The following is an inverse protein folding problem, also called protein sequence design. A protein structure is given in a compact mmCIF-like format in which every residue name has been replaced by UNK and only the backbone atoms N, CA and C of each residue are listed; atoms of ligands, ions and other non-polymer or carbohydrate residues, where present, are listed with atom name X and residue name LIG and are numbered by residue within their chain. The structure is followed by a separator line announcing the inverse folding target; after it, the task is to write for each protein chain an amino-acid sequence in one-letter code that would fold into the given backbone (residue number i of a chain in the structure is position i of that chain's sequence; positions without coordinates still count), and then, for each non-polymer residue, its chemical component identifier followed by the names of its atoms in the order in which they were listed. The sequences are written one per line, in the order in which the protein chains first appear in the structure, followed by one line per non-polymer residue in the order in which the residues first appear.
data_IF_325036369647
#
_entry.id   IF_325036369647
#
_cell.length_a   1.000
_cell.length_b   1.000
_cell.length_c   1.000
_cell.angle_alpha   90.00
_cell.angle_beta   90.00
_cell.angle_gamma   90.00
#
_symmetry.space_group_name_H-M   'P 1'
#
loop_
_entity.id
_entity.type
_entity.pdbx_description
1 polymer ?
#
# COMPACT_ATOMS: atom_id res chain seq x y z
N UNK A 1 -21.43 17.88 10.62
CA UNK A 1 -20.47 18.02 9.50
C UNK A 1 -18.96 17.86 10.00
N UNK A 2 -18.05 17.18 9.30
CA UNK A 2 -16.54 16.58 10.02
C UNK A 2 -15.66 18.00 9.41
N UNK A 3 -14.97 18.44 10.11
CA UNK A 3 -13.83 19.93 10.31
C UNK A 3 -12.95 19.11 10.58
N UNK A 4 -11.85 18.92 9.67
CA UNK A 4 -10.37 18.62 9.28
C UNK A 4 -9.55 19.29 10.39
N UNK A 5 -8.68 18.16 11.12
CA UNK A 5 -7.44 19.14 11.88
C UNK A 5 -6.62 19.98 11.23
N UNK A 6 -6.76 21.29 11.29
CA UNK A 6 -5.77 22.75 11.10
C UNK A 6 -4.37 22.15 11.15
N UNK A 7 -3.76 21.62 12.28
CA UNK A 7 -2.51 21.14 12.14
C UNK A 7 -2.01 20.07 11.83
N UNK A 8 -3.14 18.84 10.44
CA UNK A 8 -2.88 17.67 9.98
C UNK A 8 -1.89 17.61 9.36
N UNK A 9 -1.10 18.42 8.57
CA UNK A 9 0.44 18.51 7.76
C UNK A 9 1.63 19.08 8.66
N UNK A 10 1.66 18.95 10.18
CA UNK A 10 2.78 20.08 10.51
C UNK A 10 3.45 18.59 11.09
N UNK A 11 3.02 17.09 11.52
CA UNK A 11 3.88 16.15 11.85
C UNK A 11 4.27 15.17 10.53
N UNK A 12 3.42 15.38 9.25
CA UNK A 12 3.64 14.28 8.28
C UNK A 12 4.73 14.60 7.25
N UNK A 13 5.92 14.13 6.85
CA UNK A 13 6.75 14.49 6.08
C UNK A 13 6.11 13.91 4.74
N UNK A 14 6.41 14.47 3.83
CA UNK A 14 5.75 14.63 2.58
C UNK A 14 6.99 14.31 1.23
N UNK A 15 6.88 13.33 0.27
CA UNK A 15 8.08 13.08 -0.34
C UNK A 15 7.96 12.91 -1.54
N UNK A 16 8.51 13.53 -2.36
CA UNK A 16 8.25 13.17 -4.25
C UNK A 16 8.32 11.79 -4.25
N UNK A 17 7.53 11.24 -5.55
CA UNK A 17 7.15 10.14 -6.26
C UNK A 17 7.82 10.26 -7.19
N UNK A 18 9.25 9.38 -6.84
CA UNK A 18 10.01 9.24 -8.22
C UNK A 18 10.58 11.06 -8.57
N UNK A 19 10.61 10.78 -9.88
CA UNK A 19 10.96 11.93 -10.50
C UNK A 19 9.87 12.64 -11.15
N UNK A 20 8.72 12.97 -10.25
CA UNK A 20 7.53 13.27 -10.58
C UNK A 20 7.33 15.14 -9.64
N UNK A 21 6.05 15.51 -10.23
CA UNK A 21 5.90 16.79 -9.21
C UNK A 21 4.73 16.39 -7.92
N UNK A 22 4.59 15.08 -7.83
CA UNK A 22 3.26 14.36 -7.16
C UNK A 22 4.17 14.26 -5.86
N UNK A 23 3.64 14.70 -4.59
CA UNK A 23 4.18 14.48 -3.11
C UNK A 23 2.98 13.30 -2.45
N UNK A 24 3.67 12.58 -2.16
CA UNK A 24 2.86 11.56 -0.95
C UNK A 24 3.51 11.72 0.45
N UNK A 25 2.65 11.32 1.44
CA UNK A 25 2.81 11.08 2.49
C UNK A 25 3.69 10.29 3.05
N UNK A 26 4.57 10.01 3.94
CA UNK A 26 5.45 9.30 4.16
C UNK A 26 4.89 7.80 4.74
N UNK A 27 3.65 7.98 5.26
CA UNK A 27 2.74 7.02 5.76
C UNK A 27 1.29 6.56 4.64
N UNK A 28 0.53 6.08 4.08
CA UNK A 28 -0.12 6.06 3.41
C UNK A 28 -1.31 5.25 3.65
N UNK A 29 -2.79 5.01 4.04
CA UNK A 29 -3.68 3.71 4.24
C UNK A 29 -3.92 3.11 3.54
N UNK A 30 -3.51 1.87 3.77
CA UNK A 30 -4.44 0.94 2.37
C UNK A 30 -5.57 0.11 3.27
N UNK A 31 -6.47 -0.16 2.36
CA UNK A 31 -7.92 -0.49 2.36
C UNK A 31 -7.87 -2.27 2.30
N UNK A 32 -6.85 -3.07 2.07
CA UNK A 32 -7.00 -4.22 1.87
C UNK A 32 -7.20 -4.68 3.82
N UNK A 33 -8.60 -5.36 3.22
CA UNK A 33 -9.21 -6.28 4.61
C UNK A 33 -10.01 -5.09 5.48
N UNK A 34 -10.47 -5.07 6.36
CA UNK A 34 -11.08 -4.13 7.61
C UNK A 34 -11.51 -3.35 7.17
N UNK A 35 -11.65 -2.69 5.77
CA UNK A 35 -12.63 -1.58 5.31
C UNK A 35 -13.63 -1.97 4.57
N UNK A 36 -14.27 -3.03 4.56
CA UNK A 36 -15.56 -3.67 3.61
C UNK A 36 -16.36 -3.47 4.33
N UNK A 37 -17.88 -4.09 3.92
CA UNK A 37 -19.20 -4.02 4.65
C UNK A 37 -18.81 -4.96 5.87
N UNK A 38 -17.72 -5.76 5.82
CA UNK A 38 -17.43 -6.85 6.80
C UNK A 38 -17.08 -6.09 8.26
N UNK A 39 -17.31 -5.04 8.51
CA UNK A 39 -17.11 -4.21 9.64
C UNK A 39 -17.82 -3.08 9.62
N UNK A 40 -18.14 -2.82 10.60
CA UNK A 40 -18.84 -1.71 11.31
C UNK A 40 -18.58 -0.35 10.58
N UNK A 41 -19.85 0.61 9.71
CA UNK A 41 -19.16 1.20 8.95
C UNK A 41 -18.63 2.92 9.58
N UNK A 42 -19.13 3.10 10.88
CA UNK A 42 -18.50 3.77 11.65
C UNK A 42 -16.92 3.62 12.54
N UNK A 43 -16.58 2.70 12.46
CA UNK A 43 -15.21 2.17 12.55
C UNK A 43 -14.88 2.46 11.61
N UNK A 44 -14.85 2.04 10.33
CA UNK A 44 -14.19 2.45 8.73
C UNK A 44 -13.82 3.75 8.95
N UNK A 45 -15.17 4.49 9.18
CA UNK A 45 -15.22 5.69 8.78
C UNK A 45 -14.37 6.65 9.85
N UNK A 46 -14.11 6.65 11.11
CA UNK A 46 -13.15 6.92 12.22
C UNK A 46 -12.00 6.51 11.99
N UNK A 47 -11.32 5.48 11.26
CA UNK A 47 -10.35 5.33 11.14
C UNK A 47 -9.77 6.17 9.86
N UNK A 48 -10.37 6.81 8.44
CA UNK A 48 -10.22 7.50 7.88
C UNK A 48 -9.65 8.37 7.90
N UNK A 49 -11.09 9.07 9.02
CA UNK A 49 -11.07 10.84 9.65
C UNK A 49 -9.73 10.81 10.18
N UNK A 50 -9.23 9.60 11.45
CA UNK A 50 -8.58 9.99 12.24
C UNK A 50 -6.94 9.96 11.35
N UNK A 51 -6.96 9.32 10.02
CA UNK A 51 -5.80 9.16 9.25
C UNK A 51 -5.40 10.48 8.48
N UNK A 52 -6.42 11.05 7.83
CA UNK A 52 -6.61 12.48 7.51
C UNK A 52 -5.99 13.21 8.65
N UNK A 53 -6.95 13.59 9.32
CA UNK A 53 -6.32 14.26 10.88
C UNK A 53 -5.33 14.42 10.94
N UNK A 54 -4.11 12.74 10.87
CA UNK A 54 -2.70 12.83 11.10
C UNK A 54 -1.70 13.24 9.65
N UNK A 55 -2.68 13.85 8.64
CA UNK A 55 -1.72 14.29 7.71
C UNK A 55 -1.35 12.86 6.70
N UNK A 56 -2.23 11.66 6.66
CA UNK A 56 -2.63 10.45 5.91
C UNK A 56 -3.26 11.61 4.40
N UNK A 57 -3.09 11.70 3.90
CA UNK A 57 -3.97 12.06 2.13
C UNK A 57 -3.83 11.79 1.46
N UNK A 58 -3.29 9.98 1.49
CA UNK A 58 -3.00 9.11 0.49
C UNK A 58 -4.03 7.76 1.06
N UNK A 59 -5.13 7.37 0.23
CA UNK A 59 -5.84 6.07 0.23
C UNK A 59 -5.77 5.39 -0.83
N UNK A 60 -5.38 3.94 -0.53
CA UNK A 60 -4.74 2.85 -1.23
C UNK A 60 -6.06 2.18 -1.32
N UNK A 61 -6.84 1.99 -2.31
CA UNK A 61 -7.84 0.42 -2.54
C UNK A 61 -7.40 -0.04 -3.88
N UNK A 62 -8.62 -1.42 -4.05
CA UNK A 62 -8.44 -1.96 -4.91
C UNK A 62 -9.69 -2.48 -5.73
N UNK A 63 -10.63 -2.56 -6.75
CA UNK A 63 -11.75 -2.83 -7.09
C UNK A 63 -12.65 -4.05 -6.25
N UNK A 64 -11.18 -5.36 -5.91
CA UNK A 64 -12.02 -6.10 -5.13
C UNK A 64 -11.82 -6.57 -3.57
N UNK A 65 -11.22 -5.11 -3.04
CA UNK A 65 -11.07 -5.14 -1.70
C UNK A 65 -12.46 -5.31 -1.13
N UNK A 66 -12.32 -5.69 0.39
CA UNK A 66 -13.62 -5.84 1.33
C UNK A 66 -14.28 -6.90 0.69
N UNK A 67 -15.36 -7.28 1.90
CA UNK A 67 -15.70 -8.44 1.55
C UNK A 67 -17.65 -7.62 1.66
N UNK A 68 -18.42 -8.20 1.01
CA UNK A 68 -17.88 -8.69 -0.76
C UNK A 68 -17.06 -7.21 -1.40
N UNK A 69 -16.51 -8.16 -2.70
CA UNK A 69 -15.31 -7.17 -3.27
C UNK A 69 -15.83 -6.04 -3.88
N UNK A 70 -15.14 -4.75 -3.85
CA UNK A 70 -15.94 -3.36 -4.01
C UNK A 70 -16.10 -2.77 -2.63
N UNK A 71 -16.53 -3.53 -1.53
CA UNK A 71 -17.38 -2.72 -0.83
C UNK A 71 -16.34 -2.06 0.15
N UNK A 72 -15.03 -2.00 0.14
CA UNK A 72 -13.97 -1.16 0.50
C UNK A 72 -14.26 0.45 -0.39
N UNK A 73 -14.26 0.17 -1.63
CA UNK A 73 -14.39 1.39 -2.69
C UNK A 73 -15.89 1.90 -1.83
N UNK A 74 -17.01 1.54 -1.91
CA UNK A 74 -18.30 1.67 -1.39
C UNK A 74 -18.38 2.63 -0.47
N UNK A 75 -17.87 1.72 0.91
CA UNK A 75 -17.66 2.55 2.46
C UNK A 75 -16.78 4.10 2.25
N UNK A 76 -15.94 4.06 1.18
CA UNK A 76 -14.70 5.07 1.08
C UNK A 76 -15.37 6.26 0.06
N UNK A 77 -16.72 5.65 -0.46
CA UNK A 77 -16.85 6.49 -1.59
C UNK A 77 -18.38 7.45 -0.96
N UNK A 78 -18.85 6.47 -0.27
CA UNK A 78 -20.06 7.19 1.02
C UNK A 78 -19.06 8.44 2.22
N UNK A 79 -17.91 7.98 2.53
CA UNK A 79 -16.98 9.13 3.56
C UNK A 79 -16.79 9.96 2.61
N UNK A 80 -16.08 9.99 1.21
CA UNK A 80 -15.76 10.83 0.82
C UNK A 80 -17.00 11.81 0.19
N UNK A 81 -18.41 11.71 0.28
CA UNK A 81 -19.39 11.70 0.00
C UNK A 81 -20.30 13.39 1.06
N UNK A 82 -19.93 12.51 2.61
CA UNK A 82 -20.82 12.69 3.59
C UNK A 82 -19.46 13.61 4.27
N UNK A 83 -18.54 13.63 4.46
CA UNK A 83 -17.15 14.46 4.99
C UNK A 83 -16.27 14.45 4.66
N UNK A 84 -15.71 14.22 3.60
CA UNK A 84 -14.61 14.76 2.51
C UNK A 84 -14.62 14.86 1.12
N UNK A 85 -15.75 15.32 1.37
CA UNK A 85 -16.42 16.27 -0.27
C UNK A 85 -15.42 17.92 -0.61
N UNK A 86 -15.49 18.42 0.61
CA UNK A 86 -14.62 19.87 1.05
C UNK A 86 -12.99 19.39 0.18
N UNK A 87 -12.27 18.47 1.00
CA UNK A 87 -11.02 18.06 0.95
C UNK A 87 -10.55 16.58 -0.43
N UNK A 88 -11.72 16.55 -1.01
CA UNK A 88 -11.01 16.11 -2.56
C UNK A 88 -9.87 16.39 -2.79
N UNK A 89 -9.51 18.22 -2.85
CA UNK A 89 -8.14 18.01 -4.04
C UNK A 89 -6.93 18.24 -3.01
N UNK A 90 -7.24 17.64 -1.77
CA UNK A 90 -6.34 17.41 -0.65
C UNK A 90 -5.85 15.57 -0.58
N UNK A 91 -6.58 15.41 -1.20
CA UNK A 91 -6.07 13.91 -1.12
C UNK A 91 -5.89 12.93 -2.20
N UNK A 92 -5.35 12.43 -2.00
CA UNK A 92 -4.85 10.84 -3.24
C UNK A 92 -5.76 10.32 -3.01
N UNK A 93 -6.30 9.27 -4.14
CA UNK A 93 -7.22 7.96 -3.91
C UNK A 93 -6.69 7.17 -5.35
N UNK A 94 -5.95 6.21 -4.57
CA UNK A 94 -5.64 5.37 -5.95
C UNK A 94 -6.12 4.03 -5.85
N UNK A 95 -6.37 3.55 -6.40
CA UNK A 95 -7.80 2.02 -6.86
C UNK A 95 -6.60 1.29 -7.61
N UNK A 96 -7.00 0.14 -7.74
CA UNK A 96 -6.51 -1.10 -9.03
C UNK A 96 -7.18 -2.13 -9.81
N UNK A 97 -6.80 -2.93 -10.82
CA UNK A 97 -7.40 -4.05 -11.15
C UNK A 97 -6.45 -4.70 -11.67
N UNK A 98 -6.30 -6.08 -11.26
CA UNK A 98 -5.75 -7.07 -12.18
C UNK A 98 -5.87 -8.30 -11.55
N UNK A 99 -7.16 -8.95 -10.34
CA UNK A 99 -7.24 -9.69 -9.88
C UNK A 99 -9.21 -9.88 -10.01
N UNK A 100 -9.66 -11.33 -9.46
CA UNK A 100 -10.63 -11.75 -10.03
C UNK A 100 -11.81 -10.74 -9.14
N UNK A 101 -12.38 -9.98 -9.80
CA UNK A 101 -13.51 -9.34 -9.89
C UNK A 101 -15.30 -9.59 -9.99
N UNK A 102 -15.37 -10.78 -11.12
CA UNK A 102 -16.57 -10.99 -11.70
C UNK A 102 -16.45 -12.59 -12.24
N UNK A 103 -17.49 -13.28 -12.20
CA UNK A 103 -17.46 -14.21 -13.28
C UNK A 103 -17.32 -14.05 -14.58
N UNK A 104 -16.78 -15.28 -14.75
CA UNK A 104 -16.80 -15.52 -16.58
C UNK A 104 -14.76 -15.57 -16.90
N UNK A 105 -14.80 -15.04 -18.45
CA UNK A 105 -13.38 -14.84 -18.85
C UNK A 105 -12.87 -13.25 -19.16
N UNK A 106 -13.63 -12.19 -18.79
CA UNK A 106 -13.43 -11.01 -18.97
C UNK A 106 -13.38 -10.25 -17.22
N UNK A 107 -13.64 -10.84 -16.30
CA UNK A 107 -13.60 -10.85 -14.99
C UNK A 107 -12.16 -10.51 -14.48
N UNK A 108 -11.21 -10.53 -15.00
CA UNK A 108 -9.56 -10.88 -13.88
C UNK A 108 -8.69 -10.42 -15.01
N UNK A 109 -7.25 -10.11 -14.47
CA UNK A 109 -6.41 -10.11 -15.24
C UNK A 109 -5.99 -8.71 -15.99
N UNK A 110 -5.29 -8.72 -17.51
CA UNK A 110 -5.35 -7.44 -17.94
C UNK A 110 -5.17 -7.08 -19.10
N UNK A 111 -6.71 -7.66 -19.21
CA UNK A 111 -6.95 -7.16 -20.71
C UNK A 111 -7.73 -5.66 -20.67
N UNK A 112 -7.25 -5.07 -22.03
CA UNK A 112 -8.27 -3.82 -22.28
C UNK A 112 -9.69 -3.72 -21.83
N UNK A 113 -10.53 -5.17 -21.88
CA UNK A 113 -12.42 -5.07 -21.37
C UNK A 113 -11.87 -4.74 -20.41
N UNK A 114 -11.37 -5.84 -19.21
CA UNK A 114 -11.32 -5.79 -18.16
C UNK A 114 -11.03 -4.57 -17.00
N UNK A 115 -9.51 -3.81 -17.53
CA UNK A 115 -9.13 -2.52 -17.07
C UNK A 115 -9.93 -1.74 -17.03
N UNK A 116 -10.50 -1.07 -18.07
CA UNK A 116 -11.49 -0.08 -18.36
C UNK A 116 -12.77 0.04 -17.22
N UNK A 117 -13.64 -1.56 -17.63
CA UNK A 117 -14.94 -1.75 -17.06
C UNK A 117 -14.83 -2.04 -15.65
N UNK A 118 -12.96 -2.09 -14.85
CA UNK A 118 -13.15 -2.16 -13.55
C UNK A 118 -12.57 -1.01 -12.79
N UNK A 119 -12.26 -0.07 -13.56
CA UNK A 119 -12.17 1.22 -13.15
C UNK A 119 -13.46 1.93 -13.22
N UNK A 120 -14.60 1.96 -14.25
CA UNK A 120 -15.69 2.55 -14.31
C UNK A 120 -16.66 2.13 -13.28
N UNK A 121 -16.46 0.75 -13.04
CA UNK A 121 -17.13 0.52 -11.61
C UNK A 121 -16.45 0.80 -10.49
N UNK A 122 -15.10 1.16 -10.49
CA UNK A 122 -14.75 1.71 -8.96
C UNK A 122 -15.13 3.20 -8.78
N UNK A 123 -14.98 4.12 -10.24
CA UNK A 123 -15.33 5.28 -10.03
C UNK A 123 -16.54 5.32 -9.51
N UNK A 124 -18.00 4.69 -10.26
CA UNK A 124 -19.28 4.60 -9.40
C UNK A 124 -19.51 4.17 -8.31
N UNK A 125 -18.83 3.11 -7.46
CA UNK A 125 -18.78 2.55 -6.30
C UNK A 125 -17.62 4.01 -5.01
N UNK A 126 -16.63 4.62 -5.97
CA UNK A 126 -16.01 5.94 -5.22
C UNK A 126 -17.20 7.41 -4.90
N UNK A 127 -17.85 7.42 -6.01
CA UNK A 127 -18.81 8.64 -6.18
C UNK A 127 -17.24 9.55 -7.25
N UNK A 128 -16.97 9.04 -8.00
CA UNK A 128 -15.77 10.10 -8.31
C UNK A 128 -15.64 9.75 -9.67
N UNK A 129 -15.62 11.51 -10.20
CA UNK A 129 -14.97 11.29 -11.51
C UNK A 129 -13.93 10.96 -11.86
N UNK A 130 -12.60 11.01 -11.63
CA UNK A 130 -11.33 10.32 -11.60
C UNK A 130 -10.94 10.30 -10.23
N UNK A 131 -9.74 9.01 -10.56
CA UNK A 131 -8.74 8.84 -9.46
C UNK A 131 -7.64 9.35 -9.59
N UNK A 132 -6.53 9.59 -8.43
CA UNK A 132 -5.46 10.03 -8.75
C UNK A 132 -4.48 9.09 -9.32
N UNK A 133 -4.44 7.95 -8.75
CA UNK A 133 -3.65 6.62 -9.19
C UNK A 133 -4.51 5.47 -10.01
N UNK A 134 -4.06 5.22 -10.80
CA UNK A 134 -4.87 3.53 -11.12
C UNK A 134 -3.77 2.80 -11.60
N UNK A 135 -3.91 1.52 -10.56
CA UNK A 135 -2.85 0.50 -11.01
C UNK A 135 -3.21 -0.84 -11.67
N UNK A 136 -1.89 -1.39 -12.68
CA UNK A 136 -2.40 -2.93 -12.74
C UNK A 136 -1.60 -3.49 -11.59
N UNK A 137 -2.31 -4.31 -11.10
CA UNK A 137 -2.68 -5.05 -9.80
C UNK A 137 -1.46 -5.99 -9.79
N UNK A 138 -1.38 -6.67 -10.92
CA UNK A 138 -0.57 -7.92 -10.53
C UNK A 138 0.03 -7.72 -12.19
N UNK A 139 1.36 -8.77 -12.18
CA UNK A 139 1.81 -9.11 -14.11
C UNK A 139 0.60 -10.16 -14.52
N UNK A 140 0.24 -9.89 -15.80
CA UNK A 140 -0.72 -10.47 -16.54
C UNK A 140 0.35 -11.31 -17.53
N UNK A 141 0.56 -12.39 -17.71
CA UNK A 141 1.72 -13.23 -18.49
C UNK A 141 0.85 -13.96 -19.63
N UNK A 142 -0.51 -13.84 -19.46
CA UNK A 142 -1.39 -14.26 -21.14
C UNK A 142 -1.98 -13.37 -21.65
N UNK A 143 -2.04 -11.61 -21.22
CA UNK A 143 -1.71 -10.84 -21.96
C UNK A 143 -1.22 -10.20 -22.50
N UNK A 144 -0.97 -9.46 -23.93
CA UNK A 144 0.35 -9.23 -24.27
C UNK A 144 0.60 -7.41 -23.06
N UNK A 145 1.60 -7.55 -23.23
CA UNK A 145 2.42 -6.34 -22.23
C UNK A 145 1.79 -4.74 -22.73
N UNK A 146 1.96 -4.93 -24.10
CA UNK A 146 1.20 -3.80 -24.65
C UNK A 146 -0.17 -3.12 -24.90
N UNK A 147 -0.90 -4.65 -24.56
CA UNK A 147 -2.59 -3.98 -24.64
C UNK A 147 -2.32 -3.44 -23.19
N UNK A 148 -1.95 -4.25 -22.39
CA UNK A 148 -2.35 -4.07 -20.58
C UNK A 148 -1.54 -1.93 -20.61
N UNK A 149 -0.56 -1.63 -21.16
CA UNK A 149 -0.34 -0.62 -20.83
C UNK A 149 -0.88 0.46 -21.77
N UNK A 150 -1.23 0.14 -22.95
CA UNK A 150 -2.24 0.96 -23.66
C UNK A 150 -2.78 1.45 -23.21
N UNK A 151 -4.11 0.32 -22.42
CA UNK A 151 -5.45 0.59 -21.44
C UNK A 151 -4.84 1.69 -21.00
N UNK A 152 -4.20 1.18 -19.73
CA UNK A 152 -3.38 2.42 -18.89
C UNK A 152 -3.25 3.89 -19.22
N UNK A 153 -2.72 3.91 -20.45
CA UNK A 153 -2.34 5.25 -21.03
C UNK A 153 -3.75 5.86 -21.82
N UNK A 154 -4.39 5.02 -22.14
CA UNK A 154 -6.22 5.67 -22.48
C UNK A 154 -6.55 5.70 -21.45
N UNK A 155 -6.17 5.21 -20.48
CA UNK A 155 -7.20 5.74 -19.61
C UNK A 155 -6.71 7.06 -18.23
N UNK A 156 -5.57 7.52 -18.68
CA UNK A 156 -5.40 8.74 -18.24
C UNK A 156 -5.55 9.92 -19.37
N UNK A 157 -5.87 9.24 -21.04
CA UNK A 157 -6.19 10.29 -22.13
C UNK A 157 -7.76 10.62 -22.11
N UNK A 158 -8.05 9.56 -21.28
CA UNK A 158 -9.58 9.83 -20.76
C UNK A 158 -10.00 10.37 -19.37
N UNK A 159 -8.95 11.38 -18.78
CA UNK A 159 -9.19 11.65 -17.88
C UNK A 159 -9.36 11.02 -16.13
N UNK A 160 -9.50 9.86 -16.77
CA UNK A 160 -10.10 8.61 -15.15
C UNK A 160 -9.04 8.32 -14.53
N UNK A 161 -7.56 8.42 -14.82
CA UNK A 161 -6.89 8.56 -14.02
C UNK A 161 -5.86 9.77 -14.69
N UNK A 162 -5.16 10.51 -12.74
CA UNK A 162 -4.15 11.75 -13.60
C UNK A 162 -2.68 10.77 -13.34
N UNK A 163 -2.47 9.46 -12.86
CA UNK A 163 -1.44 8.94 -13.15
C UNK A 163 -1.51 7.41 -13.00
N UNK A 164 -1.04 6.78 -13.44
CA UNK A 164 -0.52 5.07 -13.35
C UNK A 164 0.82 4.67 -12.67
N UNK A 165 0.12 3.38 -12.39
CA UNK A 165 1.33 2.43 -11.40
C UNK A 165 1.44 1.08 -11.55
N UNK A 166 1.77 0.32 -11.66
CA UNK A 166 1.90 -1.40 -11.51
C UNK A 166 2.33 -1.64 -9.86
N UNK A 167 1.84 -3.04 -9.85
CA UNK A 167 1.70 -3.73 -8.79
C UNK A 167 2.76 -5.05 -8.81
N UNK A 168 3.69 -5.36 -8.31
CA UNK A 168 4.48 -6.92 -7.91
C UNK A 168 5.20 -7.18 -9.29
N UNK A 169 5.47 -6.31 -10.62
CA UNK A 169 5.94 -6.28 -11.48
C UNK A 169 7.60 -7.06 -11.17
N UNK A 170 8.57 -7.98 -11.71
CA UNK A 170 10.46 -7.93 -11.32
C UNK A 170 10.49 -6.58 -12.40
N UNK A 171 12.12 -6.54 -12.00
CA UNK A 171 13.04 -5.53 -12.83
C UNK A 171 12.23 -5.46 -14.30
N UNK A 172 12.71 -6.57 -14.97
CA UNK A 172 13.20 -6.28 -16.36
C UNK A 172 11.71 -6.07 -16.83
N UNK A 173 10.65 -6.53 -16.34
CA UNK A 173 9.60 -6.48 -17.05
C UNK A 173 8.15 -5.08 -16.39
N UNK A 174 9.41 -4.38 -15.60
CA UNK A 174 8.55 -3.00 -14.70
C UNK A 174 9.09 -2.02 -15.70
N UNK A 175 10.57 -1.88 -16.36
CA UNK A 175 11.05 -1.46 -17.52
C UNK A 175 10.80 -1.55 -18.77
N UNK A 176 10.25 -2.71 -19.34
CA UNK A 176 9.39 -2.83 -20.26
C UNK A 176 8.13 -1.87 -20.22
N UNK A 177 7.28 -2.05 -19.27
CA UNK A 177 6.17 -1.83 -19.12
C UNK A 177 6.19 -0.38 -18.97
N UNK A 178 7.29 0.64 -18.56
CA UNK A 178 7.88 1.78 -18.56
C UNK A 178 7.74 2.50 -20.03
N UNK A 179 8.69 1.91 -20.55
CA UNK A 179 8.88 2.21 -21.92
C UNK A 179 7.69 2.16 -23.02
N UNK A 180 6.84 0.75 -22.49
CA UNK A 180 5.34 1.01 -23.49
C UNK A 180 5.14 2.35 -22.93
N UNK A 181 4.53 3.01 -21.56
CA UNK A 181 3.85 3.98 -21.38
C UNK A 181 4.64 5.06 -21.78
N UNK A 182 5.50 5.25 -22.10
CA UNK A 182 6.44 6.31 -22.47
C UNK A 182 6.25 6.67 -23.95
N UNK A 183 6.00 5.60 -24.39
CA UNK A 183 5.78 5.45 -26.11
C UNK A 183 4.38 5.77 -26.43
N UNK A 184 3.37 6.00 -25.78
CA UNK A 184 2.05 6.45 -25.52
C UNK A 184 2.06 7.93 -24.99
N UNK A 185 3.36 8.17 -24.23
CA UNK A 185 3.39 9.35 -23.99
C UNK A 185 2.78 9.59 -22.47
N UNK A 186 2.47 8.60 -21.45
CA UNK A 186 2.62 8.67 -20.41
C UNK A 186 3.35 7.82 -19.33
N UNK A 187 3.82 8.78 -18.56
CA UNK A 187 5.00 8.06 -17.51
C UNK A 187 4.36 7.04 -16.18
N UNK A 188 5.27 6.03 -16.07
CA UNK A 188 5.07 5.41 -14.90
C UNK A 188 5.40 6.25 -14.01
N UNK A 189 4.24 5.94 -13.08
CA UNK A 189 4.78 7.07 -11.44
C UNK A 189 5.48 6.29 -10.70
N UNK A 190 4.61 5.08 -10.34
CA UNK A 190 4.92 4.57 -9.00
C UNK A 190 4.70 2.77 -9.05
N UNK A 191 5.62 2.55 -8.33
CA UNK A 191 5.65 0.58 -8.11
C UNK A 191 5.29 0.39 -6.82
N UNK A 192 4.01 -1.02 -6.75
CA UNK A 192 3.58 -1.02 -5.56
C UNK A 192 4.12 -2.25 -4.90
N UNK A 193 4.95 -3.03 -4.51
CA UNK A 193 5.28 -4.59 -4.31
C UNK A 193 5.42 -4.56 -3.01
N UNK A 194 4.93 -6.20 -2.84
CA UNK A 194 5.25 -6.19 -1.41
C UNK A 194 6.85 -6.37 -0.50
N UNK A 195 6.83 -5.66 0.35
CA UNK A 195 8.49 -5.72 0.80
C UNK A 195 8.12 -5.15 2.60
N UNK A 196 9.33 -5.69 3.29
CA UNK A 196 9.45 -5.39 4.79
C UNK A 196 10.99 -6.07 4.88
N UNK A 197 11.24 -5.98 6.26
CA UNK A 197 12.47 -6.52 7.49
C UNK A 197 12.48 -7.99 6.64
N UNK A 198 11.35 -8.70 7.02
CA UNK A 198 11.76 -10.30 6.63
C UNK A 198 11.18 -10.69 5.12
N UNK A 199 10.71 -9.75 3.87
CA UNK A 199 10.31 -10.01 2.39
C UNK A 199 11.43 -9.16 1.97
N UNK A 200 12.73 -9.37 1.20
CA UNK A 200 13.61 -8.32 0.71
C UNK A 200 13.44 -8.61 -0.72
N UNK A 201 12.86 -9.04 -1.16
CA UNK A 201 13.21 -9.33 -2.83
C UNK A 201 13.62 -8.31 -3.90
N UNK A 202 12.70 -7.02 -3.41
CA UNK A 202 12.78 -5.92 -4.30
C UNK A 202 14.05 -5.33 -4.11
N UNK A 203 15.23 -5.88 -3.00
CA UNK A 203 16.83 -5.85 -2.90
C UNK A 203 17.60 -6.74 -3.54
N UNK A 204 17.24 -7.78 -3.34
CA UNK A 204 18.15 -9.24 -3.53
C UNK A 204 17.61 -9.19 -5.13
N UNK A 205 16.72 -8.68 -5.68
CA UNK A 205 16.25 -9.06 -7.32
C UNK A 205 16.32 -7.94 -7.82
N UNK A 206 17.13 -6.41 -7.63
CA UNK A 206 17.38 -5.08 -8.02
C UNK A 206 16.37 -4.76 -8.71
N UNK A 207 15.33 -4.90 -7.91
CA UNK A 207 14.04 -3.90 -8.32
C UNK A 207 13.79 -2.48 -8.16
N UNK A 208 14.52 -2.43 -6.71
CA UNK A 208 14.80 -1.05 -5.85
C UNK A 208 15.75 0.10 -6.80
N UNK A 209 16.62 -0.90 -7.08
CA UNK A 209 17.35 -0.35 -8.02
C UNK A 209 17.49 0.17 -9.35
N UNK A 210 16.73 -0.85 -10.11
CA UNK A 210 16.13 -0.60 -11.16
C UNK A 210 14.23 0.89 -11.03
N UNK A 211 14.27 0.74 -10.37
CA UNK A 211 13.11 2.04 -10.16
C UNK A 211 13.71 3.09 -9.92
N UNK A 212 14.87 3.08 -8.90
CA UNK A 212 15.42 4.38 -8.31
C UNK A 212 16.19 5.14 -10.06
N UNK A 213 16.82 4.31 -10.96
CA UNK A 213 17.21 4.63 -11.46
C UNK A 213 16.64 5.38 -12.58
N UNK A 214 15.29 4.23 -13.40
CA UNK A 214 14.32 4.68 -13.76
C UNK A 214 13.18 6.04 -13.38
N UNK A 215 13.44 6.45 -12.11
CA UNK A 215 12.87 8.00 -11.44
C UNK A 215 11.14 7.67 -11.24
N UNK A 216 11.14 5.96 -11.27
CA UNK A 216 9.45 5.72 -10.87
C UNK A 216 9.92 5.69 -8.92
N UNK A 217 8.46 5.93 -8.33
CA UNK A 217 8.56 5.94 -7.11
C UNK A 217 8.33 4.42 -6.51
N UNK A 218 8.56 4.71 -5.59
CA UNK A 218 8.03 2.31 -4.46
C UNK A 218 7.41 2.71 -3.75
N UNK A 219 6.08 2.20 -3.41
CA UNK A 219 5.50 2.05 -2.42
C UNK A 219 4.74 0.72 -1.74
N UNK A 220 5.64 0.13 -1.09
CA UNK A 220 5.54 -1.13 -0.43
C UNK A 220 4.16 -1.20 0.32
N UNK A 221 3.38 -2.10 0.00
CA UNK A 221 2.48 -3.10 1.13
C UNK A 221 3.16 -4.22 1.82
N UNK A 222 2.55 -4.49 3.15
CA UNK A 222 2.95 -5.66 3.61
C UNK A 222 4.09 -5.94 4.74
N UNK A 223 3.97 -4.40 5.14
CA UNK A 223 5.70 -3.77 5.30
C UNK A 223 5.55 -4.56 6.93
N UNK A 224 4.65 -5.13 7.80
CA UNK A 224 4.43 -5.79 8.82
C UNK A 224 4.07 -7.09 8.66
N UNK A 225 4.46 -7.80 7.34
CA UNK A 225 4.31 -9.10 7.15
C UNK A 225 3.26 -9.57 8.06
N UNK A 226 2.25 -9.61 7.74
CA UNK A 226 0.61 -9.67 8.14
C UNK A 226 0.41 -10.03 9.97
N UNK A 227 1.72 -9.08 10.04
CA UNK A 227 1.50 -9.34 11.69
C UNK A 227 2.64 -9.99 12.38
N UNK A 228 3.78 -10.42 11.78
CA UNK A 228 5.07 -11.16 12.69
C UNK A 228 5.92 -9.54 13.14
N UNK A 229 5.81 -8.65 12.00
CA UNK A 229 7.18 -7.78 12.61
C UNK A 229 6.25 -6.76 13.87
N UNK A 230 5.78 -7.57 14.20
CA UNK A 230 4.85 -6.91 16.15
C UNK A 230 5.07 -7.57 17.22
N UNK A 231 4.81 -6.98 18.37
CA UNK A 231 4.57 -7.73 19.18
C UNK A 231 3.68 -8.65 19.88
N UNK A 232 2.85 -9.03 18.34
CA UNK A 232 2.28 -9.89 19.21
C UNK A 232 2.16 -11.62 18.87
N UNK A 233 3.32 -12.27 18.08
CA UNK A 233 3.96 -13.25 17.65
C UNK A 233 5.12 -13.44 18.82
N UNK A 234 5.66 -13.28 19.63
CA UNK A 234 6.53 -13.15 20.64
C UNK A 234 6.29 -13.75 21.17
N UNK A 235 5.51 -14.22 21.89
CA UNK A 235 5.28 -15.22 22.93
C UNK A 235 4.60 -16.99 22.48
N UNK A 236 2.96 -16.05 22.35
CA UNK A 236 1.95 -17.16 21.72
C UNK A 236 1.18 -16.49 20.56
N UNK A 237 0.73 -17.53 19.57
CA UNK A 237 -0.15 -17.45 18.39
C UNK A 237 -1.72 -16.83 19.11
N UNK A 238 -2.15 -15.66 19.65
CA UNK A 238 -3.80 -15.12 20.17
C UNK A 238 -4.65 -15.33 19.04
N UNK A 239 -5.55 -15.90 19.99
CA UNK A 239 -6.46 -17.02 19.09
C UNK A 239 -7.42 -15.46 17.66
N UNK A 240 -7.81 -14.11 18.49
CA UNK A 240 -8.19 -13.28 17.33
C UNK A 240 -6.93 -12.80 16.15
N UNK A 241 -5.93 -13.60 16.15
CA UNK A 241 -4.84 -12.92 15.28
C UNK A 241 -5.16 -13.51 14.09
N UNK A 242 -4.43 -13.27 12.75
CA UNK A 242 -4.43 -13.79 11.20
C UNK A 242 -4.08 -15.55 12.03
N UNK A 243 -2.75 -15.44 12.06
CA UNK A 243 -2.56 -17.34 12.39
C UNK A 243 -3.42 -17.66 12.66
N UNK A 244 -4.00 -17.08 14.22
CA UNK A 244 -4.61 -18.24 14.47
C UNK A 244 -6.54 -18.36 14.16
N UNK A 245 -6.81 -17.51 13.10
CA UNK A 245 -7.84 -17.80 12.29
C UNK A 245 -7.52 -18.88 11.11
N UNK A 246 -8.47 -20.04 11.60
CA UNK A 246 -8.80 -21.45 10.57
C UNK A 246 -9.04 -20.54 9.68
N UNK A 247 -10.11 -19.86 9.31
CA UNK A 247 -10.25 -19.61 7.79
C UNK A 247 -9.06 -18.51 6.84
N UNK A 248 -8.29 -18.44 7.61
CA UNK A 248 -6.71 -17.83 6.83
C UNK A 248 -5.92 -19.23 7.04
N UNK A 249 -5.65 -19.68 5.28
CA UNK A 249 -5.33 -21.01 5.22
C UNK A 249 -3.70 -20.65 4.63
N UNK A 250 -3.74 -19.13 4.28
CA UNK A 250 -2.32 -19.03 4.09
C UNK A 250 -1.06 -18.44 4.86
N UNK A 251 -1.38 -18.11 6.01
CA UNK A 251 -0.34 -18.13 7.17
C UNK A 251 -0.59 -18.93 8.19
N UNK A 252 0.50 -19.90 8.17
CA UNK A 252 0.34 -20.73 9.96
C UNK A 252 1.41 -20.48 10.47
N UNK A 253 0.86 -20.97 11.69
CA UNK A 253 1.65 -21.20 13.21
C UNK A 253 2.76 -21.55 12.85
N UNK A 254 3.03 -22.78 11.80
CA UNK A 254 4.33 -23.35 11.12
C UNK A 254 5.13 -22.74 10.87
N UNK A 255 4.73 -21.42 10.31
CA UNK A 255 5.70 -20.68 9.39
C UNK A 255 6.67 -19.91 10.41
N UNK A 256 6.02 -19.54 12.44
CA UNK A 256 7.07 -19.29 13.02
C UNK A 256 7.98 -19.72 13.85
N UNK A 257 8.86 -20.85 12.84
CA UNK A 257 10.19 -21.05 13.23
C UNK A 257 11.14 -20.68 14.45
N UNK A 258 11.92 -21.06 15.47
CA UNK A 258 12.53 -20.76 16.38
C UNK A 258 13.78 -19.61 15.91
N UNK A 259 13.98 -19.85 14.19
CA UNK A 259 15.24 -18.94 13.85
C UNK A 259 14.24 -17.90 13.90
N UNK A 260 12.88 -17.83 13.12
CA UNK A 260 11.93 -16.76 13.16
C UNK A 260 12.09 -15.75 14.12
N UNK A 261 11.67 -16.63 15.62
CA UNK A 261 12.15 -16.09 16.76
C UNK A 261 12.94 -15.14 16.99
N UNK A 262 13.67 -15.83 17.11
CA UNK A 262 15.06 -15.22 17.23
C UNK A 262 15.12 -14.12 16.50
N UNK A 263 15.18 -14.08 15.12
CA UNK A 263 15.51 -12.61 14.23
C UNK A 263 14.57 -11.88 14.58
N UNK A 264 12.85 -12.08 15.05
CA UNK A 264 12.10 -11.35 16.02
C UNK A 264 12.51 -10.42 17.60
N UNK A 265 12.74 -11.46 18.02
CA UNK A 265 13.72 -10.87 19.63
C UNK A 265 14.41 -9.88 19.34
N UNK A 266 15.59 -10.67 18.10
CA UNK A 266 16.83 -9.58 18.19
C UNK A 266 16.45 -8.20 17.34
N UNK A 267 15.33 -8.13 16.32
CA UNK A 267 14.39 -6.81 15.88
C UNK A 267 14.17 -5.95 17.05
N UNK A 268 13.55 -6.71 18.20
CA UNK A 268 12.92 -6.18 19.15
C UNK A 268 13.74 -5.50 20.37
N UNK A 269 15.23 -5.85 20.30
CA UNK A 269 15.92 -5.33 21.22
C UNK A 269 15.92 -4.11 20.52
N UNK A 270 16.33 -3.68 19.22
CA UNK A 270 16.48 -2.52 18.21
C UNK A 270 15.83 -1.53 18.26
N UNK A 271 14.64 -2.19 18.50
CA UNK A 271 13.23 -1.39 18.39
C UNK A 271 13.48 -0.35 19.77
N UNK A 272 13.36 -1.70 20.95
CA UNK A 272 13.62 -1.02 22.64
C UNK A 272 14.65 0.54 22.40
N UNK A 273 15.70 0.28 22.11
CA UNK A 273 16.90 1.14 22.05
C UNK A 273 16.43 2.06 21.99
N UNK A 274 15.78 2.30 20.87
CA UNK A 274 15.07 3.76 19.94
C UNK A 274 13.70 3.88 20.71
N UNK A 275 13.33 3.49 21.35
CA UNK A 275 12.11 3.95 22.16
C UNK A 275 10.99 3.97 21.28
N UNK A 276 11.04 2.54 20.46
CA UNK A 276 9.25 1.84 19.32
C UNK A 276 9.10 1.04 19.62
N UNK A 277 7.50 0.54 19.08
CA UNK A 277 7.36 -0.60 18.86
C UNK A 277 8.59 -1.60 17.82
N UNK A 278 8.14 -2.78 18.26
CA UNK A 278 8.59 -3.47 16.63
C UNK A 278 7.88 -2.93 15.36
N UNK A 279 6.61 -3.02 15.78
CA UNK A 279 5.78 -2.14 14.47
C UNK A 279 6.23 -0.73 13.97
N UNK A 280 6.82 0.25 14.75
CA UNK A 280 7.39 1.36 14.21
C UNK A 280 8.78 1.14 13.69
N UNK A 281 9.36 0.57 14.63
CA UNK A 281 10.89 -0.14 13.61
C UNK A 281 10.73 -0.78 12.53
N UNK A 282 9.82 -1.53 12.13
CA UNK A 282 9.58 -1.75 10.67
C UNK A 282 9.10 -0.61 10.30
N UNK A 283 8.47 0.07 10.23
CA UNK A 283 7.69 1.04 9.62
C UNK A 283 8.60 1.86 8.98
N UNK A 284 9.41 2.82 10.28
CA UNK A 284 10.53 3.58 9.78
C UNK A 284 11.74 2.78 9.00
N UNK A 285 12.03 1.76 9.10
CA UNK A 285 13.12 0.73 8.78
C UNK A 285 12.59 0.84 7.08
N UNK A 286 11.40 0.52 6.45
CA UNK A 286 10.61 0.48 5.39
C UNK A 286 11.09 1.94 4.65
N UNK A 287 10.38 2.75 5.41
CA UNK A 287 10.29 4.18 5.53
C UNK A 287 11.60 4.97 5.11
N UNK A 288 12.85 4.22 5.18
CA UNK A 288 14.17 4.53 5.42
C UNK A 288 14.77 4.05 3.94
N UNK A 289 14.26 3.26 3.58
CA UNK A 289 14.78 2.62 2.25
C UNK A 289 15.06 3.29 1.09
N UNK A 290 16.14 2.80 0.18
CA UNK A 290 16.29 3.79 -1.06
C UNK A 290 15.18 3.43 -1.98
N UNK A 291 14.30 4.81 -2.74
CA UNK A 291 13.32 4.65 -3.70
C UNK A 291 11.92 5.03 -2.78
N UNK A 292 11.94 4.78 -1.46
CA UNK A 292 10.58 4.36 -1.06
C UNK A 292 9.78 5.76 -0.91
N UNK A 293 8.63 6.04 -1.56
CA UNK A 293 7.94 7.27 -1.48
C UNK A 293 7.08 7.82 -0.32
N UNK A 294 6.55 6.30 -0.19
CA UNK A 294 5.77 5.92 1.12
C UNK A 294 5.25 4.87 1.19
N UNK A 295 4.86 4.69 2.51
CA UNK A 295 4.80 3.38 3.13
C UNK A 295 3.04 2.94 3.38
N UNK A 296 2.53 1.61 2.62
CA UNK A 296 1.30 1.30 3.16
C UNK A 296 1.28 0.57 4.86
N UNK A 297 0.42 1.64 4.81
CA UNK A 297 -0.42 0.70 6.84
C UNK A 297 -1.26 0.33 6.19
N UNK A 298 -1.48 -1.20 7.12
CA UNK A 298 -2.75 -1.82 6.85
C UNK A 298 -3.21 -1.90 8.18
N UNK A 299 -4.28 -1.52 8.46
CA UNK A 299 -4.76 -1.22 10.25
C UNK A 299 -6.19 -2.25 10.57
N UNK A 300 -6.34 -2.37 11.06
CA UNK A 300 -7.71 -3.20 11.80
C UNK A 300 -8.65 -2.26 13.07
N UNK A 301 -7.84 -1.53 13.33
CA UNK A 301 -8.87 -0.64 14.55
C UNK A 301 -8.12 1.10 14.83
N UNK A 302 -8.39 1.53 15.14
CA UNK A 302 -8.46 2.88 14.91
C UNK A 302 -6.72 3.27 16.15
N UNK A 303 -6.57 2.27 16.88
CA UNK A 303 -5.65 2.15 18.40
C UNK A 303 -4.15 1.54 17.56
N UNK A 304 -4.39 0.52 16.22
CA UNK A 304 -3.72 0.43 15.78
C UNK A 304 -2.52 1.80 14.70
N UNK A 305 -3.65 1.87 14.27
CA UNK A 305 -3.62 3.87 13.47
C UNK A 305 -2.48 4.79 14.24
N UNK A 306 -2.78 5.07 15.43
CA UNK A 306 -2.37 5.64 16.45
C UNK A 306 -1.07 5.20 16.71
N UNK A 307 -1.08 3.52 17.36
CA UNK A 307 0.51 3.31 17.61
C UNK A 307 1.23 3.54 16.56
N UNK A 308 1.27 3.13 15.31
CA UNK A 308 1.72 3.20 14.51
C UNK A 308 2.18 4.72 13.61
N UNK A 309 2.07 5.61 14.12
CA UNK A 309 1.58 7.09 13.60
C UNK A 309 2.99 7.54 14.38
N UNK A 310 3.74 6.80 15.64
CA UNK A 310 4.48 7.41 16.32
C UNK A 310 5.76 6.70 15.64
N UNK A 311 5.96 5.61 14.72
CA UNK A 311 7.07 5.60 13.86
C UNK A 311 7.59 7.07 13.18
N UNK A 312 6.62 8.17 12.97
CA UNK A 312 7.33 9.04 12.74
C UNK A 312 8.19 9.95 13.18
N UNK A 313 8.45 9.65 15.23
CA UNK A 313 9.01 10.64 16.40
C UNK A 313 10.31 10.40 15.56
N UNK A 314 11.07 8.73 15.18
CA UNK A 314 12.02 8.14 14.76
C UNK A 314 12.53 7.28 13.71
N UNK A 315 12.18 8.37 12.36
CA UNK A 315 12.79 7.97 10.82
C UNK A 315 13.97 7.39 10.80
N UNK A 316 14.85 8.07 11.10
CA UNK A 316 16.41 7.90 10.79
C UNK A 316 17.00 6.62 11.67
N UNK A 317 17.72 6.05 10.64
CA UNK A 317 18.85 5.56 10.99
C UNK A 317 20.53 5.60 11.14
N UNK A 318 21.08 5.53 12.18
CA UNK A 318 22.29 5.39 12.07
C UNK A 318 23.15 3.46 11.21
N UNK A 319 24.37 4.13 10.59
CA UNK A 319 24.90 3.32 9.77
C UNK A 319 24.84 1.86 10.74
N UNK A 320 25.28 2.02 12.41
CA UNK A 320 25.32 0.90 12.97
C UNK A 320 24.53 0.26 13.31
N UNK A 321 22.89 0.88 13.70
CA UNK A 321 21.96 0.04 13.85
C UNK A 321 21.12 -0.63 12.64
N UNK A 322 21.57 0.07 11.00
CA UNK A 322 21.27 -0.69 9.73
C UNK A 322 22.45 -1.67 9.72
N UNK A 323 23.21 -1.78 10.40
CA UNK A 323 24.20 -2.88 9.99
C UNK A 323 23.87 -4.22 10.83
N UNK A 324 23.38 -3.77 12.33
CA UNK A 324 22.92 -4.47 13.25
C UNK A 324 21.51 -5.00 12.41
N UNK A 325 20.72 -4.53 12.28
CA UNK A 325 19.41 -5.45 11.87
C UNK A 325 19.58 -6.35 10.41
N UNK A 326 20.48 -5.91 9.51
CA UNK A 326 20.63 -6.30 8.67
C UNK A 326 21.41 -7.68 9.03
N UNK A 327 22.17 -7.65 10.21
CA UNK A 327 23.29 -9.31 10.57
C UNK A 327 21.81 -10.01 11.02
N UNK A 328 21.13 -9.45 12.30
CA UNK A 328 20.05 -10.01 12.32
C UNK A 328 19.18 -10.80 11.40
N UNK A 329 19.34 -10.24 10.33
CA UNK A 329 18.00 -10.85 9.47
C UNK A 329 18.64 -11.41 8.30
N UNK A 330 20.19 -11.56 8.32
CA UNK A 330 20.95 -13.25 7.50
C UNK A 330 20.28 -14.68 7.90
#
# INVERSE_FOLDING_TARGET
MYKAATDRYQKMPYRYVGNSGLKLPVLSLGFWQNFGHEKPFEEVKEIVLKAFDSGITHFDLANNYGRPGGSAESNLGKILKEELKPYRDQLIISTKAGYGMWEGPYGDFGSRKYLMASLDQSLDRLGLKYVDIFYHHRPDYNTPLEETMKALADIVAMGKALYVGISNYPADRAREAKQLLESYGVKLLIHQPSFSMLNRWIQTEGLADAMVEEGVGIIPFSILQQGLLTSKYLREVPSDSRMGNPEIWWFKESELTEELKTKLLGLKHVADRRNQTLAQLAIAWTAAQKGISSVLLGVSRLSQLEANLGALENLEFTPEELKEINDILQ
#
